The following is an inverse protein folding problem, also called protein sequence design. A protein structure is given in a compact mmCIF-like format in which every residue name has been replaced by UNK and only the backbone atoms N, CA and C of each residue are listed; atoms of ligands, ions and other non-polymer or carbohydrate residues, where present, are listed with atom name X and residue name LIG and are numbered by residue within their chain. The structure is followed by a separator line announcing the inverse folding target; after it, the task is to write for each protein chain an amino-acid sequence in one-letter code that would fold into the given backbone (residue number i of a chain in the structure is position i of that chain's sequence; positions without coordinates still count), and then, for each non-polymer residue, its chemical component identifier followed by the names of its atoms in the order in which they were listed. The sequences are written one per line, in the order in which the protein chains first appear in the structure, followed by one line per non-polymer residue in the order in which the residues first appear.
data_IF_045656753003
#
_entry.id   IF_045656753003
#
_cell.length_a   1.000
_cell.length_b   1.000
_cell.length_c   1.000
_cell.angle_alpha   90.00
_cell.angle_beta   90.00
_cell.angle_gamma   90.00
#
_symmetry.space_group_name_H-M   'P 1'
#
loop_
_entity.id
_entity.type
_entity.pdbx_description
1 polymer ?
#
# COMPACT_ATOMS: atom_id res chain seq x y z
N UNK A 1 69.99 20.44 -53.21
CA UNK A 1 69.45 21.69 -52.63
C UNK A 1 67.98 22.12 -52.86
N UNK A 2 67.48 22.26 -51.27
CA UNK A 2 65.77 23.01 -51.36
C UNK A 2 66.17 24.33 -51.70
N UNK A 3 65.55 24.58 -52.45
CA UNK A 3 65.28 25.96 -52.46
C UNK A 3 64.00 26.59 -51.08
N UNK A 4 64.77 27.64 -50.80
CA UNK A 4 64.26 28.13 -49.47
C UNK A 4 62.85 28.33 -49.59
N UNK A 5 61.97 28.71 -50.69
CA UNK A 5 60.87 28.46 -51.38
C UNK A 5 59.79 27.27 -51.30
N UNK A 6 60.62 25.93 -50.92
CA UNK A 6 60.18 24.30 -50.44
C UNK A 6 59.88 24.31 -49.57
N UNK A 7 61.06 25.10 -48.55
CA UNK A 7 61.33 24.91 -46.80
C UNK A 7 60.03 25.34 -46.31
N UNK A 8 59.52 26.59 -47.14
CA UNK A 8 58.85 27.55 -46.39
C UNK A 8 57.15 27.13 -46.44
N UNK A 9 57.01 26.72 -47.79
CA UNK A 9 55.70 26.03 -48.08
C UNK A 9 55.35 25.01 -47.20
N UNK A 10 56.13 23.91 -46.94
CA UNK A 10 56.29 22.48 -46.22
C UNK A 10 56.21 23.14 -44.73
N UNK A 11 56.62 23.91 -44.10
CA UNK A 11 56.35 24.62 -42.19
C UNK A 11 55.23 25.04 -42.86
N UNK A 12 54.72 26.40 -43.68
CA UNK A 12 52.72 26.73 -43.47
C UNK A 12 52.04 25.41 -43.39
N UNK A 13 52.07 24.36 -44.30
CA UNK A 13 51.17 23.24 -44.37
C UNK A 13 51.23 22.37 -43.34
N UNK A 14 52.19 22.77 -42.28
CA UNK A 14 52.53 21.60 -40.87
C UNK A 14 51.72 22.58 -39.86
N UNK A 15 52.35 23.90 -40.01
CA UNK A 15 51.60 24.95 -39.26
C UNK A 15 50.13 24.67 -39.17
N UNK A 16 49.05 25.21 -40.40
CA UNK A 16 48.01 24.96 -40.78
C UNK A 16 47.03 23.70 -40.09
N UNK A 17 48.19 22.54 -40.07
CA UNK A 17 47.33 21.12 -39.77
C UNK A 17 47.58 21.31 -38.23
N UNK A 18 48.52 21.55 -37.22
CA UNK A 18 48.34 21.73 -35.96
C UNK A 18 47.01 22.66 -35.65
N UNK A 19 46.77 23.70 -36.18
CA UNK A 19 46.11 24.33 -35.69
C UNK A 19 44.61 23.65 -35.40
N UNK A 20 44.21 22.85 -36.28
CA UNK A 20 42.50 22.34 -36.28
C UNK A 20 42.28 20.94 -35.38
N UNK A 21 42.74 20.66 -34.36
CA UNK A 21 42.63 19.87 -33.24
C UNK A 21 42.80 20.73 -32.32
N UNK A 22 42.99 22.05 -31.72
CA UNK A 22 43.14 23.01 -31.03
C UNK A 22 41.42 23.39 -31.17
N UNK A 23 40.75 23.58 -32.23
CA UNK A 23 39.31 24.27 -32.41
C UNK A 23 38.35 22.96 -32.03
N UNK A 24 38.58 22.38 -32.29
CA UNK A 24 37.69 20.58 -31.69
C UNK A 24 37.97 20.86 -30.19
N UNK A 25 39.04 20.73 -29.25
CA UNK A 25 39.02 21.15 -28.05
C UNK A 25 37.96 21.99 -27.97
N UNK A 26 37.84 23.41 -28.33
CA UNK A 26 37.32 24.36 -27.71
C UNK A 26 35.61 23.88 -27.96
N UNK A 27 35.43 23.45 -28.76
CA UNK A 27 33.74 23.08 -29.02
C UNK A 27 33.19 22.15 -27.82
N UNK A 28 33.87 21.20 -27.05
CA UNK A 28 34.12 20.48 -26.37
C UNK A 28 32.71 20.84 -25.45
N UNK A 29 32.07 21.52 -25.44
CA UNK A 29 31.13 22.48 -24.47
C UNK A 29 30.75 21.31 -23.48
N UNK A 30 30.85 21.49 -22.17
CA UNK A 30 30.49 20.64 -21.09
C UNK A 30 28.66 20.69 -21.12
N UNK A 31 28.17 19.77 -21.40
CA UNK A 31 26.59 19.20 -21.78
C UNK A 31 26.19 19.09 -19.79
N UNK A 32 25.92 20.31 -19.37
CA UNK A 32 25.18 19.91 -18.05
C UNK A 32 23.94 19.23 -18.43
N UNK A 33 24.04 18.07 -17.91
CA UNK A 33 23.04 17.13 -18.12
C UNK A 33 22.12 17.54 -17.03
N UNK A 34 21.20 18.61 -16.63
CA UNK A 34 20.16 18.99 -15.50
C UNK A 34 19.12 17.55 -15.51
N UNK A 35 19.53 16.74 -15.16
CA UNK A 35 18.12 15.76 -14.74
C UNK A 35 17.95 16.01 -13.54
N UNK A 36 16.49 16.25 -13.21
CA UNK A 36 15.11 16.06 -12.30
C UNK A 36 15.19 14.82 -12.48
N UNK A 37 15.89 14.03 -11.40
CA UNK A 37 15.33 12.65 -10.85
C UNK A 37 14.48 12.73 -9.68
N UNK A 38 13.43 12.43 -9.98
CA UNK A 38 12.19 12.37 -9.49
C UNK A 38 11.99 11.16 -8.45
N UNK A 39 12.85 11.45 -7.94
CA UNK A 39 13.13 9.75 -6.48
C UNK A 39 11.50 9.04 -6.42
N UNK A 40 11.29 8.00 -6.92
CA UNK A 40 10.08 6.91 -6.79
C UNK A 40 9.45 7.29 -5.35
N UNK A 41 8.09 7.59 -5.29
CA UNK A 41 7.70 7.10 -4.18
C UNK A 41 7.19 5.79 -3.75
N UNK A 42 6.77 5.53 -2.43
CA UNK A 42 5.96 4.28 -2.06
C UNK A 42 4.78 4.76 -2.06
N UNK A 43 3.52 4.30 -3.18
CA UNK A 43 2.22 4.33 -2.91
C UNK A 43 1.50 3.48 -2.39
N UNK A 44 1.52 3.47 -0.94
CA UNK A 44 1.02 2.45 -0.05
C UNK A 44 -0.63 3.00 0.15
N UNK A 45 -1.59 2.51 -0.47
CA UNK A 45 -3.33 2.98 -0.10
C UNK A 45 -4.02 1.72 -0.02
N UNK A 46 -5.35 1.66 0.29
CA UNK A 46 -6.21 0.93 0.88
C UNK A 46 -7.25 1.12 -0.99
N UNK A 47 -6.88 -0.80 -1.55
CA UNK A 47 -7.74 -0.24 -3.20
C UNK A 47 -9.08 -1.17 -2.71
N UNK A 48 -9.26 -2.10 -1.60
CA UNK A 48 -10.20 -2.71 -1.72
C UNK A 48 -10.81 -3.10 -0.29
N UNK A 49 -12.33 -3.42 0.14
CA UNK A 49 -12.67 -3.17 1.43
C UNK A 49 -13.81 -4.03 1.73
N UNK A 50 -14.20 -4.83 2.42
CA UNK A 50 -15.24 -5.91 3.20
C UNK A 50 -15.75 -5.04 4.64
N UNK A 51 -16.74 -5.19 4.88
CA UNK A 51 -17.27 -4.96 6.35
C UNK A 51 -18.69 -5.85 6.57
N UNK A 52 -18.18 -6.68 7.43
CA UNK A 52 -19.27 -7.34 7.80
C UNK A 52 -19.52 -7.35 9.70
N UNK A 53 -21.15 -6.95 9.60
CA UNK A 53 -21.42 -6.92 10.82
C UNK A 53 -22.51 -7.87 11.41
N UNK A 54 -22.51 -8.69 12.20
CA UNK A 54 -23.13 -9.75 12.97
C UNK A 54 -24.88 -8.87 13.20
N UNK A 55 -25.36 -9.23 12.52
CA UNK A 55 -26.73 -9.09 12.70
C UNK A 55 -27.71 -10.29 13.29
N UNK A 56 -27.57 -11.70 12.83
CA UNK A 56 -28.48 -12.61 13.06
C UNK A 56 -27.86 -13.71 12.70
N UNK A 57 -28.15 -14.97 13.65
CA UNK A 57 -27.65 -16.40 13.14
C UNK A 57 -28.91 -17.31 12.88
N UNK A 58 -29.06 -17.73 11.54
CA UNK A 58 -30.05 -18.32 10.66
C UNK A 58 -29.80 -19.37 10.01
N UNK A 59 -30.44 -20.85 11.23
CA UNK A 59 -30.04 -22.20 10.86
C UNK A 59 -28.30 -22.36 11.36
N UNK A 60 -27.99 -22.45 9.81
CA UNK A 60 -26.07 -22.86 10.37
C UNK A 60 -25.50 -21.81 9.38
N UNK A 61 -25.75 -20.51 8.94
CA UNK A 61 -24.97 -19.42 8.57
C UNK A 61 -25.46 -18.33 9.54
N UNK A 62 -24.83 -17.02 9.52
CA UNK A 62 -25.00 -16.03 9.79
C UNK A 62 -25.08 -14.85 8.69
N UNK A 63 -25.93 -13.94 9.37
CA UNK A 63 -26.16 -13.44 8.27
C UNK A 63 -26.06 -11.94 9.14
N UNK A 64 -24.66 -11.40 8.12
CA UNK A 64 -23.96 -10.37 8.20
C UNK A 64 -24.86 -9.17 7.63
N UNK A 65 -24.97 -8.09 8.08
CA UNK A 65 -25.20 -6.56 7.14
C UNK A 65 -23.76 -6.00 6.92
N UNK A 66 -23.41 -5.14 6.28
CA UNK A 66 -22.79 -4.36 5.64
C UNK A 66 -22.86 -2.92 6.39
N UNK A 67 -21.43 -2.63 6.70
CA UNK A 67 -21.25 -1.27 7.55
C UNK A 67 -20.79 0.02 6.07
N UNK A 68 -21.13 1.10 6.69
CA UNK A 68 -20.76 2.22 5.59
C UNK A 68 -19.09 2.81 5.73
N UNK A 69 -18.82 2.50 4.12
CA UNK A 69 -17.38 3.13 4.40
C UNK A 69 -16.83 4.97 3.87
N UNK A 70 -16.08 4.89 4.60
CA UNK A 70 -16.01 6.84 3.93
C UNK A 70 -14.43 6.36 4.05
N UNK A 71 -13.56 6.93 2.65
CA UNK A 71 -12.10 7.02 2.62
C UNK A 71 -11.65 8.31 2.85
N UNK A 72 -10.46 8.50 3.30
CA UNK A 72 -9.39 9.82 3.43
C UNK A 72 -9.40 10.06 1.97
N UNK A 73 -8.56 11.40 1.71
CA UNK A 73 -8.34 11.95 -0.15
C UNK A 73 -7.22 11.23 -0.28
N UNK A 74 -6.24 10.36 0.54
CA UNK A 74 -5.01 9.98 0.12
C UNK A 74 -5.36 8.21 -0.04
N UNK A 75 -6.72 7.71 0.50
CA UNK A 75 -6.97 6.31 0.85
C UNK A 75 -6.25 5.40 1.38
N UNK A 76 -5.16 6.18 2.83
CA UNK A 76 -4.68 5.59 3.80
C UNK A 76 -5.70 5.29 4.85
N UNK A 77 -6.34 5.77 5.12
CA UNK A 77 -7.63 5.43 6.14
C UNK A 77 -8.89 5.72 5.91
N UNK A 78 -9.71 4.71 6.61
CA UNK A 78 -11.05 4.55 6.41
C UNK A 78 -11.56 4.66 7.53
N UNK A 79 -12.54 5.44 7.75
CA UNK A 79 -13.80 5.27 8.78
C UNK A 79 -14.74 4.62 8.20
N UNK A 80 -15.34 3.70 9.35
CA UNK A 80 -16.46 2.94 8.89
C UNK A 80 -17.08 2.99 10.15
N UNK A 81 -18.55 3.35 9.60
CA UNK A 81 -19.85 3.03 10.41
C UNK A 81 -21.06 2.15 10.45
N UNK A 82 -20.97 2.02 11.69
CA UNK A 82 -21.93 0.53 12.03
C UNK A 82 -23.10 0.85 12.34
N UNK A 83 -24.30 0.37 12.35
CA UNK A 83 -25.80 0.84 13.05
C UNK A 83 -26.19 -0.38 13.74
N UNK A 84 -27.62 -0.03 14.46
CA UNK A 84 -28.10 -0.54 15.20
C UNK A 84 -27.08 -1.98 16.41
N UNK A 85 -26.26 -1.53 17.33
CA UNK A 85 -25.62 -2.46 17.82
C UNK A 85 -26.02 -2.74 19.04
N UNK A 86 -26.31 -3.71 19.52
CA UNK A 86 -26.45 -4.44 20.93
C UNK A 86 -25.93 -5.60 21.37
N UNK A 87 -25.95 -5.62 22.50
CA UNK A 87 -24.99 -6.17 23.47
C UNK A 87 -24.65 -7.84 22.67
N UNK A 88 -23.53 -7.93 22.41
CA UNK A 88 -22.91 -9.34 22.14
C UNK A 88 -22.68 -8.93 20.72
N UNK A 89 -22.99 -7.81 20.01
CA UNK A 89 -22.66 -7.71 18.47
C UNK A 89 -20.71 -7.96 18.50
N UNK A 90 -20.37 -8.07 16.99
CA UNK A 90 -19.34 -7.92 16.76
C UNK A 90 -19.45 -7.91 15.55
N UNK A 91 -17.92 -7.30 14.67
CA UNK A 91 -17.84 -7.07 13.37
C UNK A 91 -16.43 -7.19 12.75
N UNK A 92 -16.33 -7.05 11.39
CA UNK A 92 -15.29 -7.14 10.79
C UNK A 92 -14.90 -6.80 9.78
N UNK A 93 -13.66 -5.98 10.10
CA UNK A 93 -13.43 -5.11 8.53
C UNK A 93 -12.54 -5.42 7.74
N UNK A 94 -12.53 -6.06 6.52
CA UNK A 94 -11.19 -6.22 5.68
C UNK A 94 -11.04 -5.03 4.99
N UNK A 95 -9.29 -5.34 4.79
CA UNK A 95 -8.86 -4.04 3.73
C UNK A 95 -7.94 -4.76 3.10
N UNK A 96 -7.69 -4.37 1.74
CA UNK A 96 -6.32 -4.87 1.26
C UNK A 96 -5.55 -3.63 0.59
N UNK A 97 -4.26 -3.55 1.46
CA UNK A 97 -3.24 -2.88 1.47
C UNK A 97 -2.72 -2.97 -0.24
N UNK A 98 -2.20 -1.89 -0.73
CA UNK A 98 -1.86 -2.30 -2.39
C UNK A 98 -0.48 -1.48 -2.40
N UNK A 99 0.69 -1.86 -2.71
CA UNK A 99 2.09 -1.06 -2.98
C UNK A 99 1.97 -0.35 -4.70
N UNK A 100 1.46 0.56 -5.21
CA UNK A 100 1.62 1.16 -6.60
C UNK A 100 2.77 1.88 -6.38
N UNK A 101 3.39 1.88 -5.68
CA UNK A 101 4.87 2.87 -5.37
C UNK A 101 5.90 2.23 -6.97
N UNK A 102 7.48 2.84 -6.54
CA UNK A 102 8.03 1.66 -7.21
C UNK A 102 8.98 1.75 -6.15
N UNK A 103 9.30 1.47 -4.91
CA UNK A 103 9.81 1.04 -3.67
C UNK A 103 8.92 0.31 -2.49
N UNK A 104 9.41 -0.72 -2.36
CA UNK A 104 9.00 -1.36 -1.05
C UNK A 104 8.69 -0.74 -0.16
N UNK A 105 8.10 -1.15 0.93
CA UNK A 105 7.71 -0.79 2.47
C UNK A 105 7.26 -1.37 3.34
N UNK A 106 7.64 -1.31 4.22
CA UNK A 106 7.15 -2.08 5.78
C UNK A 106 5.72 -1.84 6.06
N UNK A 107 4.82 -2.57 6.01
CA UNK A 107 3.67 -2.26 6.25
C UNK A 107 3.58 -3.14 7.75
N UNK A 108 2.95 -2.37 8.97
CA UNK A 108 2.74 -2.87 10.01
C UNK A 108 1.09 -2.83 9.93
N UNK A 109 0.59 -3.62 11.37
CA UNK A 109 -0.70 -3.83 11.48
C UNK A 109 -1.65 -2.55 11.92
N UNK A 110 -2.86 -2.22 10.86
CA UNK A 110 -3.09 -0.70 11.51
C UNK A 110 -3.61 -0.02 12.62
N UNK A 111 -3.50 1.27 12.32
CA UNK A 111 -3.60 2.28 13.32
C UNK A 111 -5.32 1.64 13.50
N UNK A 112 -5.90 1.67 14.74
CA UNK A 112 -7.40 1.62 14.99
C UNK A 112 -7.83 2.63 15.81
N UNK A 113 -8.95 3.55 15.62
CA UNK A 113 -9.14 4.29 16.50
C UNK A 113 -11.12 4.18 16.41
N UNK A 114 -11.35 3.04 17.85
CA UNK A 114 -12.60 3.16 18.40
C UNK A 114 -12.95 3.58 19.35
N UNK A 115 -14.57 3.79 19.90
CA UNK A 115 -14.41 3.85 20.98
C UNK A 115 -14.24 2.92 22.38
N UNK A 116 -14.39 3.46 23.80
CA UNK A 116 -14.01 2.58 24.35
C UNK A 116 -14.86 0.98 24.69
N UNK A 117 -16.18 1.28 24.55
CA UNK A 117 -17.02 -0.16 24.17
C UNK A 117 -16.72 -0.95 22.63
N UNK A 118 -15.69 -0.61 22.44
CA UNK A 118 -15.41 -1.60 21.54
C UNK A 118 -13.98 -1.88 21.33
N UNK A 119 -13.35 -2.88 21.80
CA UNK A 119 -12.38 -4.34 21.64
C UNK A 119 -12.09 -4.40 20.02
N UNK A 120 -10.60 -4.11 19.68
CA UNK A 120 -10.59 -4.63 18.55
C UNK A 120 -9.68 -5.42 18.47
N UNK A 121 -8.81 -6.04 17.42
CA UNK A 121 -8.27 -7.14 17.18
C UNK A 121 -7.68 -7.03 15.63
N UNK A 122 -6.76 -7.40 15.16
CA UNK A 122 -6.13 -7.01 13.68
C UNK A 122 -4.91 -7.96 13.63
N UNK A 123 -5.37 -8.74 12.31
CA UNK A 123 -4.82 -9.43 11.52
C UNK A 123 -4.35 -9.40 10.36
N UNK A 124 -2.85 -9.12 9.79
CA UNK A 124 -2.40 -9.04 8.75
C UNK A 124 -1.34 -9.93 8.25
N UNK A 125 -2.24 -10.06 6.79
CA UNK A 125 -1.60 -11.14 6.15
C UNK A 125 -0.90 -11.00 4.41
N UNK A 126 0.32 -11.74 4.32
CA UNK A 126 0.46 -11.59 2.48
C UNK A 126 1.69 -11.77 2.53
N UNK A 127 2.33 -11.47 1.61
CA UNK A 127 1.96 -11.02 0.48
C UNK A 127 1.16 -11.61 -0.60
N UNK A 128 0.61 -10.95 -1.27
CA UNK A 128 -0.07 -11.68 -2.40
C UNK A 128 0.01 -10.61 -3.67
N UNK A 129 -0.42 -11.54 -5.23
CA UNK A 129 -0.94 -10.85 -6.15
C UNK A 129 -2.49 -11.17 -6.82
N UNK A 130 -2.66 -10.21 -6.98
CA UNK A 130 -4.31 -9.99 -7.29
C UNK A 130 -4.19 -8.42 -8.41
N UNK A 131 -5.43 -8.72 -9.86
CA UNK A 131 -5.09 -7.59 -10.96
C UNK A 131 -5.88 -6.51 -10.50
N UNK A 132 -5.44 -5.11 -10.56
CA UNK A 132 -6.66 -3.95 -10.43
C UNK A 132 -6.74 -3.98 -9.17
N UNK A 133 -8.30 -3.73 -9.11
CA UNK A 133 -8.89 -3.14 -7.82
C UNK A 133 -9.78 -4.68 -7.41
N UNK A 134 -9.62 -5.83 -8.02
CA UNK A 134 -10.26 -7.16 -7.62
C UNK A 134 -10.04 -7.02 -5.64
N UNK A 135 -11.43 -7.39 -5.12
CA UNK A 135 -11.83 -7.84 -4.12
C UNK A 135 -11.29 -9.52 -3.98
N UNK A 136 -10.32 -9.50 -2.67
CA UNK A 136 -9.88 -10.74 -2.85
C UNK A 136 -10.68 -11.70 -1.48
N UNK A 137 -11.88 -11.17 -1.63
CA UNK A 137 -12.82 -11.47 -0.19
C UNK A 137 -13.51 -13.43 -0.41
N UNK A 138 -13.82 -13.56 -1.86
CA UNK A 138 -14.29 -15.09 -1.19
C UNK A 138 -15.47 -14.89 -0.39
N UNK A 139 -16.44 -15.92 -0.38
CA UNK A 139 -17.18 -16.38 0.61
C UNK A 139 -16.72 -17.09 1.93
N UNK A 140 -16.45 -15.29 2.45
CA UNK A 140 -15.99 -15.18 3.84
C UNK A 140 -17.20 -15.48 4.78
N UNK A 141 -17.41 -16.24 5.70
CA UNK A 141 -18.57 -16.49 6.97
C UNK A 141 -17.95 -15.60 8.15
N UNK A 142 -18.99 -14.82 8.67
CA UNK A 142 -18.61 -14.12 9.96
C UNK A 142 -18.67 -14.85 11.05
N UNK A 143 -19.48 -15.98 11.18
CA UNK A 143 -19.10 -16.86 12.16
C UNK A 143 -18.37 -17.83 12.04
N UNK A 144 -17.73 -18.22 11.39
CA UNK A 144 -16.61 -19.04 11.33
C UNK A 144 -15.33 -18.48 11.78
N UNK A 145 -15.22 -17.45 10.85
CA UNK A 145 -14.35 -16.16 11.16
C UNK A 145 -13.83 -16.15 12.76
N UNK A 146 -15.11 -15.86 13.48
CA UNK A 146 -15.06 -15.53 14.57
C UNK A 146 -14.87 -16.52 15.45
N UNK A 147 -15.85 -17.97 15.26
CA UNK A 147 -15.31 -19.34 15.93
C UNK A 147 -13.75 -19.83 15.80
N UNK A 148 -13.22 -19.79 14.37
CA UNK A 148 -11.95 -19.47 14.30
C UNK A 148 -10.82 -18.76 15.48
N UNK A 149 -10.82 -17.65 15.44
CA UNK A 149 -10.77 -16.65 16.42
C UNK A 149 -11.03 -17.07 17.65
N UNK A 150 -11.62 -17.50 17.96
CA UNK A 150 -11.75 -18.29 19.31
C UNK A 150 -11.66 -19.54 19.74
N UNK A 151 -11.20 -20.48 18.64
CA UNK A 151 -10.62 -21.90 19.06
C UNK A 151 -8.87 -21.63 18.51
N UNK A 152 -8.31 -20.99 17.61
CA UNK A 152 -6.58 -21.03 17.52
C UNK A 152 -6.09 -19.56 17.70
N UNK A 153 -6.91 -18.56 17.71
CA UNK A 153 -6.78 -17.13 18.05
C UNK A 153 -5.94 -16.09 16.17
N UNK A 154 -6.58 -16.93 15.51
CA UNK A 154 -6.72 -16.41 14.11
C UNK A 154 -8.32 -16.77 13.24
N UNK A 155 -8.69 -15.88 12.62
CA UNK A 155 -9.73 -16.20 11.80
C UNK A 155 -9.37 -16.90 10.24
N UNK A 156 -8.25 -16.98 10.08
CA UNK A 156 -8.01 -18.14 8.88
C UNK A 156 -6.75 -19.15 9.20
N UNK A 157 -7.19 -20.36 10.07
CA UNK A 157 -6.53 -21.20 10.09
C UNK A 157 -5.66 -21.75 8.96
N UNK A 158 -4.14 -21.91 9.31
CA UNK A 158 -3.42 -21.85 8.10
C UNK A 158 -2.79 -20.66 7.43
N UNK A 159 -3.17 -19.57 7.77
CA UNK A 159 -2.69 -18.21 7.37
C UNK A 159 -2.33 -18.02 8.65
N UNK A 160 -0.85 -17.64 8.26
CA UNK A 160 0.02 -17.20 9.58
C UNK A 160 -0.12 -14.98 9.11
N UNK A 161 -0.56 -14.55 10.37
CA UNK A 161 -1.11 -13.42 10.97
C UNK A 161 0.74 -13.23 11.59
N UNK A 162 0.87 -11.75 10.57
CA UNK A 162 2.27 -11.06 10.74
C UNK A 162 1.94 -9.64 11.53
N UNK A 163 3.32 -9.02 12.48
CA UNK A 163 3.01 -7.87 13.15
C UNK A 163 3.04 -6.94 11.66
N UNK A 164 4.60 -7.27 10.80
CA UNK A 164 4.72 -6.30 9.83
C UNK A 164 5.36 -7.30 8.56
N UNK A 165 4.79 -6.64 7.23
CA UNK A 165 4.35 -7.32 5.99
C UNK A 165 5.85 -6.41 5.48
N UNK A 166 6.92 -6.54 4.41
CA UNK A 166 7.96 -5.91 3.59
C UNK A 166 7.12 -6.04 2.49
N UNK A 167 6.27 -5.16 1.84
CA UNK A 167 5.18 -5.03 0.66
C UNK A 167 6.10 -4.31 -0.19
N UNK A 168 6.47 -5.09 -1.65
CA UNK A 168 7.06 -5.18 -2.87
C UNK A 168 6.00 -4.31 -3.62
N UNK A 169 6.62 -3.17 -4.59
CA UNK A 169 5.67 -2.99 -6.06
C UNK A 169 5.15 -4.08 -6.28
N UNK A 170 3.71 -3.66 -7.04
CA UNK A 170 2.74 -4.73 -7.59
C UNK A 170 2.23 -5.62 -6.59
N UNK A 171 2.40 -5.55 -5.42
CA UNK A 171 2.03 -6.76 -4.65
C UNK A 171 1.06 -6.29 -2.99
N UNK A 172 0.05 -6.76 -2.87
CA UNK A 172 -0.88 -6.57 -1.43
C UNK A 172 -0.73 -7.46 -0.48
N UNK A 173 -1.26 -6.48 0.40
CA UNK A 173 -1.60 -7.43 2.09
C UNK A 173 -2.70 -7.12 2.33
N UNK A 174 -3.48 -8.04 2.94
CA UNK A 174 -5.21 -8.30 3.86
C UNK A 174 -4.70 -7.98 5.38
N UNK A 175 -5.73 -7.15 5.57
CA UNK A 175 -5.60 -6.73 6.82
C UNK A 175 -7.31 -7.38 7.49
N UNK A 176 -7.75 -7.72 8.26
CA UNK A 176 -8.48 -7.62 8.98
C UNK A 176 -8.70 -7.32 10.43
N UNK A 177 -9.54 -6.72 10.86
CA UNK A 177 -10.07 -6.34 12.01
C UNK A 177 -11.01 -6.85 12.24
N UNK A 178 -11.51 -7.05 13.33
CA UNK A 178 -12.39 -7.93 14.37
C UNK A 178 -12.70 -6.41 15.70
N UNK A 179 -14.02 -6.47 15.65
CA UNK A 179 -14.84 -5.61 16.93
C UNK A 179 -15.49 -6.26 17.66
N UNK A 180 -15.31 -5.96 18.80
CA UNK A 180 -16.38 -6.76 20.12
C UNK A 180 -16.97 -5.79 20.54
N UNK A 181 -18.10 -6.02 20.68
CA UNK A 181 -18.94 -4.72 21.24
C UNK A 181 -18.60 -5.57 23.07
N UNK A 182 -18.23 -4.19 23.56
CA UNK A 182 -18.21 -4.69 24.99
C UNK A 182 -19.26 -3.96 25.61
N UNK A 183 -20.15 -3.25 25.22
CA UNK A 183 -20.80 -2.37 26.18
C UNK A 183 -22.53 -2.89 26.64
N UNK A 184 -23.24 -2.52 27.30
CA UNK A 184 -24.36 -3.47 27.98
C UNK A 184 -25.87 -2.29 27.17
N UNK A 185 -25.65 -1.26 26.61
CA UNK A 185 -26.68 -0.57 25.61
C UNK A 185 -26.85 -0.62 25.23
N UNK A 186 -28.02 -0.54 24.12
CA UNK A 186 -27.78 -0.36 22.66
C UNK A 186 -27.60 0.91 21.84
N UNK A 187 -27.06 0.97 21.14
CA UNK A 187 -26.10 2.41 20.19
C UNK A 187 -26.73 1.97 18.61
N UNK A 188 -27.16 3.18 18.22
CA UNK A 188 -27.90 3.57 17.20
C UNK A 188 -27.09 3.51 16.18
N UNK A 189 -25.53 4.10 16.33
CA UNK A 189 -24.39 3.93 15.69
C UNK A 189 -23.11 4.17 16.29
N UNK A 190 -22.25 3.45 15.54
CA UNK A 190 -20.86 3.61 16.25
C UNK A 190 -20.06 4.20 15.00
N UNK A 191 -18.85 4.84 14.85
CA UNK A 191 -17.65 5.29 14.45
C UNK A 191 -16.37 4.72 14.67
N UNK A 192 -15.32 4.33 13.38
CA UNK A 192 -14.14 3.88 14.14
C UNK A 192 -13.06 3.82 12.42
N UNK A 193 -12.55 3.97 12.78
CA UNK A 193 -11.26 4.74 11.90
C UNK A 193 -9.83 3.49 12.28
N UNK A 194 -9.73 3.50 10.98
CA UNK A 194 -8.52 2.19 10.65
C UNK A 194 -8.08 3.07 9.45
N UNK A 195 -6.77 3.05 10.05
CA UNK A 195 -5.38 3.76 9.18
C UNK A 195 -4.04 3.03 8.97
N UNK A 196 -3.20 3.17 7.44
CA UNK A 196 -2.52 2.19 7.38
C UNK A 196 -1.08 2.91 8.10
N UNK A 197 -0.61 1.67 9.04
CA UNK A 197 0.71 2.41 9.44
C UNK A 197 1.66 2.09 8.58
N UNK A 198 2.58 2.99 8.67
CA UNK A 198 3.87 3.22 7.70
C UNK A 198 4.54 4.47 7.39
#
# INVERSE_FOLDING_TARGET
MISANRLYRLILLVILIATIPTAISMWSDKTMISAKIKTGEARIYITSYKILAFKEQKKERCISSDGEAAFSNNNRSVSVTFTSISQGWYGWVGLVISNEGVFPRNIEKPDVVAPINISTSRFLYGQFRAPGMSGVWGDVDICMMTSNLVSSGNPFPGSVDMDSIYLQPGYKAIVWVFLNYTGVEDLSSVSITISIAG
#
